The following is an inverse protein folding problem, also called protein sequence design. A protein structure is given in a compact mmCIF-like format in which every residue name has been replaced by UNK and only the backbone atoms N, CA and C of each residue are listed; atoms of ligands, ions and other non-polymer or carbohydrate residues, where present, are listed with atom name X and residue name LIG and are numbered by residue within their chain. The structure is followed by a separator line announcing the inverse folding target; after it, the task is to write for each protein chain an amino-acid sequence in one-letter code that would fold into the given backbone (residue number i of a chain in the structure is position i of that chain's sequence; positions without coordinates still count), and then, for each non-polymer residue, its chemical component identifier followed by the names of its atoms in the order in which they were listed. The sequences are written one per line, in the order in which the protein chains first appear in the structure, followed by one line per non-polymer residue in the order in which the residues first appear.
data_IF_774381891464
#
_entry.id   IF_774381891464
#
_cell.length_a   1.000
_cell.length_b   1.000
_cell.length_c   1.000
_cell.angle_alpha   90.00
_cell.angle_beta   90.00
_cell.angle_gamma   90.00
#
_symmetry.space_group_name_H-M   'P 1'
#
loop_
_entity.id
_entity.type
_entity.pdbx_description
1 polymer ?
#
# COMPACT_ATOMS: atom_id res chain seq x y z
N UNK A 1 4.33 -14.08 28.46
CA UNK A 1 3.97 -14.43 27.45
C UNK A 1 3.03 -13.04 26.59
N UNK A 2 4.07 -12.70 25.68
CA UNK A 2 3.76 -11.36 25.14
C UNK A 2 2.45 -11.15 24.49
N UNK A 3 1.60 -10.23 25.05
CA UNK A 3 0.12 -10.32 24.58
C UNK A 3 0.06 -10.01 22.86
N UNK A 4 -1.12 -10.47 22.39
CA UNK A 4 -1.10 -10.31 21.07
C UNK A 4 -1.50 -8.52 20.70
N UNK A 5 -1.59 -8.08 21.61
CA UNK A 5 -1.32 -6.80 20.86
C UNK A 5 0.19 -6.08 21.13
N UNK A 6 0.80 -6.64 21.65
CA UNK A 6 2.24 -6.65 21.97
C UNK A 6 2.95 -7.57 20.81
N UNK A 7 2.07 -8.20 20.15
CA UNK A 7 2.61 -8.95 18.53
C UNK A 7 1.65 -8.46 17.41
N UNK A 8 0.98 -7.47 17.60
CA UNK A 8 -0.14 -7.00 16.52
C UNK A 8 1.35 -6.06 16.02
N UNK A 9 2.81 -6.81 15.92
CA UNK A 9 4.09 -5.71 15.30
C UNK A 9 4.20 -4.90 15.39
N UNK A 10 3.51 -3.77 16.27
CA UNK A 10 3.66 -2.59 16.15
C UNK A 10 5.20 -1.72 16.42
N UNK A 11 5.90 -2.57 17.19
CA UNK A 11 7.42 -2.31 17.20
C UNK A 11 8.26 -2.99 16.18
N UNK A 12 7.89 -3.97 15.69
CA UNK A 12 8.63 -4.66 14.58
C UNK A 12 8.22 -4.61 13.17
N UNK A 13 7.33 -3.47 12.71
CA UNK A 13 7.16 -3.29 11.40
C UNK A 13 7.36 -3.64 10.11
N UNK A 14 8.84 -3.86 9.81
CA UNK A 14 9.75 -4.09 8.96
C UNK A 14 9.41 -5.41 8.01
N UNK A 15 8.87 -6.59 9.06
CA UNK A 15 8.27 -7.74 8.24
C UNK A 15 6.88 -7.48 7.75
N UNK A 16 6.10 -6.80 7.44
CA UNK A 16 4.93 -6.62 7.52
C UNK A 16 4.38 -5.59 6.60
N UNK A 17 3.28 -5.65 5.85
CA UNK A 17 3.28 -4.55 4.74
C UNK A 17 2.51 -3.38 5.01
N UNK A 18 1.54 -3.42 6.63
CA UNK A 18 0.93 -2.55 7.27
C UNK A 18 0.57 -3.02 8.71
N UNK A 19 0.46 -2.16 9.45
CA UNK A 19 -0.12 -2.56 10.93
C UNK A 19 -1.48 -3.46 10.94
N UNK A 20 -2.35 -3.70 10.25
CA UNK A 20 -3.43 -4.49 10.09
C UNK A 20 -3.06 -5.86 10.32
N UNK A 21 -2.00 -6.26 8.97
CA UNK A 21 -1.44 -7.53 8.54
C UNK A 21 -0.31 -7.73 10.18
N UNK A 22 -0.01 -6.85 10.59
CA UNK A 22 1.19 -7.74 11.67
C UNK A 22 -0.31 -8.09 12.87
N UNK A 23 -1.58 -7.17 13.57
CA UNK A 23 -2.52 -7.59 13.96
C UNK A 23 -2.69 -9.01 13.83
N UNK A 24 -3.33 -9.07 12.08
CA UNK A 24 -3.96 -10.52 11.51
C UNK A 24 -2.79 -11.66 11.92
N UNK A 25 -1.39 -11.42 11.21
CA UNK A 25 -0.64 -12.64 11.92
C UNK A 25 -0.53 -12.96 13.40
N UNK A 26 -0.84 -12.02 14.34
CA UNK A 26 -0.38 -12.06 15.49
C UNK A 26 -1.88 -12.96 15.99
N UNK A 27 -3.09 -12.82 15.29
CA UNK A 27 -4.61 -13.67 16.14
C UNK A 27 -4.47 -14.64 15.38
N UNK A 28 -3.16 -14.97 14.21
CA UNK A 28 -3.18 -16.47 13.83
C UNK A 28 -2.65 -17.14 14.78
N UNK A 29 -1.99 -16.77 15.54
CA UNK A 29 -0.88 -17.65 16.60
C UNK A 29 -2.21 -18.68 17.79
N UNK A 30 -1.70 -19.64 18.06
CA UNK A 30 -2.52 -20.01 18.75
C UNK A 30 -2.75 -19.48 20.09
N UNK A 31 -3.57 -19.20 20.85
CA UNK A 31 -3.99 -18.71 22.26
C UNK A 31 -5.31 -18.53 22.69
N UNK A 32 -5.17 -17.57 23.68
CA UNK A 32 -6.86 -17.36 24.36
C UNK A 32 -7.01 -16.26 24.01
N UNK A 33 -8.13 -16.23 22.99
CA UNK A 33 -8.21 -14.76 22.31
C UNK A 33 -9.46 -13.90 23.04
N UNK A 34 -10.23 -14.61 24.03
CA UNK A 34 -10.96 -14.33 24.94
C UNK A 34 -9.85 -13.62 26.19
N UNK A 35 -9.32 -14.51 27.06
CA UNK A 35 -8.21 -13.73 27.66
C UNK A 35 -7.64 -12.32 27.14
N UNK A 36 -7.34 -12.32 25.87
CA UNK A 36 -6.43 -11.30 25.25
C UNK A 36 -7.18 -9.94 25.27
N UNK A 37 -8.82 -10.22 24.78
CA UNK A 37 -9.92 -9.69 24.69
C UNK A 37 -9.89 -8.36 25.72
N UNK A 38 -10.58 -9.44 26.82
CA UNK A 38 -10.54 -9.05 28.46
C UNK A 38 -9.71 -8.36 29.23
N UNK A 39 -8.04 -8.32 28.43
CA UNK A 39 -6.89 -7.81 29.17
C UNK A 39 -7.10 -6.43 27.78
N UNK A 40 -7.01 -6.49 27.15
CA UNK A 40 -7.36 -5.17 26.37
C UNK A 40 -8.22 -4.15 26.91
N UNK A 41 -9.13 -4.96 26.94
CA UNK A 41 -10.32 -4.01 27.27
C UNK A 41 -10.26 -2.98 28.92
N UNK A 42 -9.04 -3.67 29.66
CA UNK A 42 -8.98 -3.45 30.49
C UNK A 42 -7.78 -2.12 30.45
N UNK A 43 -6.51 -2.57 29.31
CA UNK A 43 -6.06 -1.18 28.83
C UNK A 43 -6.70 -0.18 28.57
N UNK A 44 -7.79 -0.13 27.38
CA UNK A 44 -8.87 0.82 27.11
C UNK A 44 -9.50 1.77 28.55
N UNK A 45 -9.97 0.31 29.06
CA UNK A 45 -10.24 1.52 30.38
C UNK A 45 -9.56 2.19 31.35
N UNK A 46 -8.42 2.10 31.11
CA UNK A 46 -7.29 3.02 31.98
C UNK A 46 -6.57 3.96 30.93
N UNK A 47 -6.73 3.55 29.59
CA UNK A 47 -6.98 4.54 28.56
C UNK A 47 -7.82 5.97 28.27
N UNK A 48 -9.01 5.62 28.84
CA UNK A 48 -10.35 6.22 29.09
C UNK A 48 -9.78 7.58 29.50
N UNK A 49 -9.31 7.22 31.02
CA UNK A 49 -9.30 7.44 32.36
C UNK A 49 -7.53 8.25 32.45
N UNK A 50 -6.79 8.71 31.24
CA UNK A 50 -5.78 8.95 31.23
C UNK A 50 -4.98 9.56 30.24
N UNK A 51 -3.73 9.52 29.72
CA UNK A 51 -3.37 9.56 28.68
C UNK A 51 -3.21 8.38 27.28
N UNK A 52 -3.82 8.75 26.50
CA UNK A 52 -3.97 7.35 25.58
C UNK A 52 -2.68 6.98 25.25
N UNK A 53 -1.79 7.79 24.43
CA UNK A 53 -0.27 7.76 23.96
C UNK A 53 0.36 7.26 25.29
N UNK A 54 0.16 7.64 26.28
CA UNK A 54 1.17 6.99 27.48
C UNK A 54 0.82 5.28 27.91
N UNK A 55 -0.58 5.39 27.83
CA UNK A 55 -0.71 4.12 27.93
C UNK A 55 -0.69 2.84 27.22
N UNK A 56 -0.87 3.20 25.67
CA UNK A 56 -0.47 2.06 24.96
C UNK A 56 0.78 2.03 24.46
N UNK A 57 1.52 2.87 24.85
CA UNK A 57 3.23 3.11 25.14
C UNK A 57 3.81 2.17 25.89
N UNK A 58 2.83 1.93 27.39
CA UNK A 58 3.29 1.31 28.56
C UNK A 58 2.76 0.00 28.82
N UNK A 59 1.56 0.26 28.37
CA UNK A 59 0.75 -0.91 28.72
C UNK A 59 0.25 -1.77 27.67
N UNK A 60 0.29 -1.50 26.46
CA UNK A 60 -0.12 -2.28 25.16
C UNK A 60 1.22 -2.22 24.35
N UNK A 61 2.35 -2.19 24.74
CA UNK A 61 3.92 -2.41 24.23
C UNK A 61 3.59 -1.45 22.67
N UNK A 62 2.91 -0.63 22.69
CA UNK A 62 3.07 0.14 21.35
C UNK A 62 4.32 0.80 21.01
N UNK A 63 5.24 0.64 20.31
CA UNK A 63 6.24 1.75 20.39
C UNK A 63 6.33 3.34 19.41
N UNK A 64 5.04 3.47 19.26
CA UNK A 64 4.97 4.94 18.71
C UNK A 64 4.88 6.36 19.18
N UNK A 65 4.47 7.10 18.16
CA UNK A 65 4.59 8.59 19.05
C UNK A 65 2.73 8.48 18.53
N UNK A 66 2.67 8.38 17.11
CA UNK A 66 1.30 8.37 16.56
C UNK A 66 0.66 7.02 16.69
N UNK A 67 -0.50 7.17 16.79
CA UNK A 67 -1.62 5.74 16.36
C UNK A 67 -1.17 5.15 15.17
N UNK A 68 -0.96 4.05 15.19
CA UNK A 68 -0.65 3.17 13.85
C UNK A 68 -1.21 3.32 12.54
N UNK A 69 -2.93 3.67 12.80
CA UNK A 69 -3.49 4.03 11.90
C UNK A 69 -4.57 5.34 12.11
N UNK A 70 -4.70 6.02 10.91
CA UNK A 70 -5.23 7.38 11.52
C UNK A 70 -4.96 8.48 12.15
N UNK A 71 -5.34 9.60 12.90
CA UNK A 71 -4.66 10.42 13.89
C UNK A 71 -5.64 10.33 15.24
N UNK A 72 -6.30 9.48 15.40
CA UNK A 72 -7.11 9.11 17.00
C UNK A 72 -6.70 8.09 17.55
N UNK A 73 -5.63 7.91 18.35
CA UNK A 73 -5.25 6.74 19.75
C UNK A 73 -6.80 6.31 20.14
N UNK A 74 -7.88 6.75 20.66
CA UNK A 74 -9.04 5.99 20.86
C UNK A 74 -9.65 5.60 19.68
N UNK A 75 -9.65 6.07 18.25
CA UNK A 75 -10.58 5.76 17.34
C UNK A 75 -9.61 3.99 16.91
N UNK A 76 -8.24 3.78 16.93
CA UNK A 76 -7.44 2.78 16.71
C UNK A 76 -7.44 1.78 17.87
N UNK A 77 -7.93 2.20 18.86
CA UNK A 77 -7.66 1.67 20.21
C UNK A 77 -9.38 0.79 20.32
N UNK A 78 -9.99 1.43 19.87
CA UNK A 78 -11.09 1.05 19.75
C UNK A 78 -12.30 -0.12 18.33
N UNK A 79 -11.07 -0.03 16.96
CA UNK A 79 -10.92 -1.31 16.43
C UNK A 79 -10.34 -1.93 16.64
N UNK A 80 -9.14 -1.88 17.12
CA UNK A 80 -8.63 -3.41 17.96
C UNK A 80 -9.42 -4.05 18.73
N UNK A 81 -10.46 -3.65 19.81
CA UNK A 81 -11.32 -4.29 20.28
C UNK A 81 -12.22 -4.34 19.56
N UNK A 82 -12.85 -3.97 18.98
CA UNK A 82 -13.66 -4.54 17.56
C UNK A 82 -13.52 -5.68 17.23
N UNK A 83 -11.72 -5.43 16.26
CA UNK A 83 -11.52 -6.79 15.92
C UNK A 83 -11.26 -8.36 17.05
N UNK A 84 -10.56 -7.85 17.97
CA UNK A 84 -10.55 -8.76 19.13
C UNK A 84 -12.03 -9.30 19.39
N UNK A 85 -13.33 -8.38 19.79
CA UNK A 85 -14.25 -9.41 19.96
C UNK A 85 -15.10 -9.91 19.08
N UNK A 86 -14.65 -9.51 17.62
CA UNK A 86 -14.93 -10.65 16.79
C UNK A 86 -14.14 -11.64 16.46
N UNK A 87 -12.66 -11.81 16.76
CA UNK A 87 -11.98 -12.94 16.42
C UNK A 87 -12.21 -14.04 17.74
N UNK A 88 -12.86 -13.40 18.80
CA UNK A 88 -13.17 -14.14 19.96
C UNK A 88 -14.32 -14.83 20.27
N UNK A 89 -15.37 -14.10 19.35
CA UNK A 89 -16.47 -15.13 19.11
C UNK A 89 -16.37 -16.01 17.79
N UNK A 90 -15.65 -15.68 16.86
CA UNK A 90 -15.35 -16.41 15.94
C UNK A 90 -14.01 -16.48 15.43
N UNK A 91 -13.28 -17.18 15.45
CA UNK A 91 -11.87 -17.57 15.29
C UNK A 91 -11.58 -17.81 14.24
N UNK A 92 -12.90 -18.23 13.12
CA UNK A 92 -12.72 -18.28 11.46
C UNK A 92 -12.82 -16.76 10.88
N UNK A 93 -13.17 -16.00 11.35
CA UNK A 93 -12.71 -14.58 10.70
C UNK A 93 -11.72 -13.91 10.66
N UNK A 94 -10.23 -14.62 11.17
CA UNK A 94 -8.92 -14.57 11.10
C UNK A 94 -8.42 -13.69 9.60
N UNK A 95 -8.09 -13.24 8.85
CA UNK A 95 -8.00 -13.04 7.39
C UNK A 95 -6.82 -14.55 7.21
N UNK A 96 -7.32 -14.70 5.82
CA UNK A 96 -6.72 -16.47 5.58
C UNK A 96 -4.93 -15.62 4.71
N UNK A 97 -4.25 -15.04 5.63
CA UNK A 97 -2.98 -14.57 5.09
C UNK A 97 -1.99 -15.77 4.77
N UNK A 98 -0.73 -15.97 4.24
CA UNK A 98 0.09 -17.12 4.06
C UNK A 98 0.75 -17.57 5.57
N UNK A 99 1.13 -18.52 5.89
CA UNK A 99 1.51 -18.98 6.84
C UNK A 99 3.01 -18.82 7.09
N UNK A 100 3.73 -18.54 6.59
CA UNK A 100 5.08 -17.88 5.68
C UNK A 100 4.51 -16.47 5.55
N UNK A 101 5.67 -15.74 6.22
CA UNK A 101 6.06 -14.16 5.56
C UNK A 101 6.32 -14.62 4.42
N UNK A 102 5.53 -14.24 2.91
CA UNK A 102 6.05 -14.62 1.58
C UNK A 102 6.15 -12.92 0.92
N UNK A 103 7.33 -13.00 0.24
CA UNK A 103 7.94 -11.93 -0.12
C UNK A 103 6.69 -11.21 -1.53
N UNK A 104 6.66 -9.93 -1.19
CA UNK A 104 6.42 -9.19 -2.78
C UNK A 104 6.42 -9.28 -3.73
N UNK A 105 6.24 -9.90 -4.47
CA UNK A 105 6.56 -9.45 -6.04
C UNK A 105 6.50 -7.86 -6.19
N UNK A 106 8.09 -7.72 -6.91
CA UNK A 106 8.50 -6.54 -7.24
C UNK A 106 8.54 -5.93 -8.38
N UNK A 107 8.16 -5.16 -9.11
CA UNK A 107 8.44 -4.38 -10.50
C UNK A 107 9.58 -3.37 -10.50
N UNK A 108 11.12 -3.71 -10.55
CA UNK A 108 11.87 -2.50 -10.83
C UNK A 108 11.82 -1.93 -12.58
N UNK A 109 12.35 -0.68 -12.71
CA UNK A 109 12.33 -0.60 -14.00
C UNK A 109 14.04 0.47 -14.27
N UNK A 110 15.35 -0.26 -14.69
CA UNK A 110 16.54 0.06 -14.84
C UNK A 110 16.00 1.07 -16.43
N UNK A 111 16.24 2.51 -16.53
CA UNK A 111 17.01 3.34 -17.27
C UNK A 111 17.87 3.27 -17.48
N UNK A 112 18.29 2.87 -18.83
CA UNK A 112 20.11 2.78 -19.11
C UNK A 112 20.50 4.50 -18.97
N UNK A 113 21.65 4.91 -18.18
CA UNK A 113 22.24 6.04 -18.40
C UNK A 113 22.36 6.68 -19.66
N UNK A 114 22.83 6.38 -20.76
CA UNK A 114 23.09 6.40 -22.33
C UNK A 114 22.04 7.25 -22.74
N UNK A 115 20.29 7.06 -22.16
CA UNK A 115 19.36 7.31 -22.80
C UNK A 115 18.57 8.39 -22.61
N UNK A 116 19.24 9.10 -21.41
CA UNK A 116 18.78 10.01 -20.65
C UNK A 116 18.32 11.47 -21.46
N UNK A 117 19.07 11.49 -22.94
CA UNK A 117 18.72 12.25 -23.56
C UNK A 117 17.03 11.96 -24.59
N UNK A 118 16.87 10.69 -24.75
CA UNK A 118 15.58 10.20 -25.25
C UNK A 118 14.54 10.33 -24.36
N UNK A 119 14.69 9.93 -23.19
CA UNK A 119 13.86 10.08 -21.84
C UNK A 119 13.23 11.70 -21.77
N UNK A 120 14.00 12.77 -21.96
CA UNK A 120 14.52 14.17 -21.60
C UNK A 120 13.58 14.73 -22.75
N UNK A 121 13.86 13.86 -24.17
CA UNK A 121 13.31 14.62 -25.03
C UNK A 121 11.57 14.22 -25.69
N UNK A 122 11.53 12.77 -24.93
CA UNK A 122 10.03 12.21 -24.78
C UNK A 122 9.22 13.22 -23.53
N UNK A 123 9.99 13.63 -23.02
CA UNK A 123 9.36 14.17 -21.63
C UNK A 123 8.96 15.42 -21.79
N UNK A 124 9.87 16.10 -22.73
CA UNK A 124 9.51 17.63 -23.27
C UNK A 124 8.15 17.63 -24.12
N UNK A 125 8.08 16.70 -24.84
CA UNK A 125 6.66 16.67 -25.31
C UNK A 125 5.32 16.22 -25.45
N UNK A 126 5.57 15.99 -23.84
CA UNK A 126 4.07 15.53 -23.07
C UNK A 126 2.84 16.26 -22.57
N UNK A 127 2.18 16.68 -23.12
CA UNK A 127 1.08 16.93 -22.63
C UNK A 127 0.64 16.70 -21.20
N UNK A 128 0.90 17.56 -19.94
CA UNK A 128 0.61 17.08 -18.95
C UNK A 128 -0.90 16.68 -18.37
N UNK A 129 -1.35 15.52 -18.14
CA UNK A 129 -2.77 15.91 -18.22
C UNK A 129 -3.45 16.95 -16.98
N UNK A 130 -4.63 17.58 -17.07
CA UNK A 130 -5.46 18.50 -15.91
C UNK A 130 -5.74 16.89 -14.91
N UNK A 131 -5.19 16.10 -13.99
CA UNK A 131 -5.45 15.66 -12.76
C UNK A 131 -5.63 16.15 -11.68
N UNK A 132 -6.57 16.15 -10.88
CA UNK A 132 -6.82 16.62 -9.98
C UNK A 132 -6.14 16.15 -8.33
N UNK A 133 -5.35 15.18 -8.70
CA UNK A 133 -4.78 14.41 -7.54
C UNK A 133 -3.41 15.02 -6.96
N UNK A 134 -2.74 14.32 -5.77
CA UNK A 134 -1.29 14.82 -5.76
C UNK A 134 -0.40 14.16 -6.46
N UNK A 135 -1.06 13.01 -6.64
CA UNK A 135 0.18 12.14 -7.84
C UNK A 135 -0.99 11.50 -8.53
N UNK A 136 0.37 11.43 -10.00
CA UNK A 136 0.42 10.85 -11.16
C UNK A 136 1.12 10.16 -11.48
N UNK A 137 0.39 9.07 -12.44
CA UNK A 137 1.20 8.26 -12.74
C UNK A 137 1.32 8.23 -14.80
N UNK A 138 2.17 8.62 -15.30
CA UNK A 138 1.97 8.12 -17.07
C UNK A 138 2.92 7.26 -17.45
N UNK A 139 2.47 6.49 -18.59
CA UNK A 139 2.98 5.77 -19.12
C UNK A 139 3.74 6.27 -20.86
N UNK A 140 4.58 6.74 -21.09
CA UNK A 140 5.08 7.28 -22.52
C UNK A 140 5.79 5.86 -23.78
N UNK A 141 6.17 6.19 -24.67
CA UNK A 141 6.70 5.34 -25.37
C UNK A 141 8.00 6.33 -26.15
N UNK A 142 9.08 5.79 -25.87
CA UNK A 142 10.52 6.12 -26.36
C UNK A 142 10.17 5.65 -28.03
N UNK A 143 11.22 5.88 -29.03
CA UNK A 143 11.06 5.56 -30.38
C UNK A 143 12.27 4.29 -30.07
N UNK A 144 13.03 3.56 -29.34
CA UNK A 144 13.99 3.12 -29.29
C UNK A 144 13.47 2.58 -28.17
N UNK A 145 14.32 1.09 -27.26
CA UNK A 145 14.24 0.71 -26.29
C UNK A 145 15.55 1.40 -25.20
N UNK A 146 14.78 1.62 -23.78
CA UNK A 146 15.64 2.53 -22.41
C UNK A 146 15.77 2.01 -21.83
N UNK A 147 16.05 0.96 -21.36
CA UNK A 147 16.23 0.02 -20.57
C UNK A 147 15.82 -0.95 -20.87
N UNK A 148 15.46 -1.58 -19.36
CA UNK A 148 14.69 -3.17 -19.20
C UNK A 148 13.72 -2.51 -17.95
N UNK A 149 12.67 -3.52 -17.80
CA UNK A 149 12.07 -3.83 -17.21
C UNK A 149 12.29 -5.06 -15.77
N UNK A 150 12.21 -5.28 -14.60
CA UNK A 150 12.68 -6.63 -13.99
C UNK A 150 11.73 -6.99 -12.79
N UNK A 151 10.97 -7.71 -13.17
CA UNK A 151 10.01 -8.51 -12.07
C UNK A 151 10.96 -9.75 -11.50
N UNK A 152 11.35 -9.17 -9.95
CA UNK A 152 11.45 -9.43 -8.62
C UNK A 152 10.88 -10.71 -7.78
N UNK A 153 10.61 -11.86 -8.61
CA UNK A 153 10.25 -12.59 -7.52
C UNK A 153 10.74 -13.21 -6.26
N UNK A 154 10.62 -12.46 -4.90
CA UNK A 154 11.48 -12.58 -3.56
C UNK A 154 10.79 -14.10 -3.30
N UNK A 155 10.19 -14.91 -3.30
CA UNK A 155 9.84 -15.82 -2.73
C UNK A 155 10.89 -16.87 -3.18
N UNK A 156 11.10 -16.65 -4.54
CA UNK A 156 11.44 -17.92 -5.26
C UNK A 156 13.27 -17.55 -5.78
N UNK A 157 13.32 -16.39 -5.46
CA UNK A 157 14.62 -15.46 -6.00
C UNK A 157 15.25 -15.39 -7.73
N UNK A 158 13.52 -15.17 -8.51
CA UNK A 158 13.75 -15.47 -9.64
C UNK A 158 13.66 -14.09 -10.02
N UNK A 159 14.90 -13.41 -11.06
CA UNK A 159 14.78 -12.52 -11.75
C UNK A 159 14.56 -12.70 -13.55
N UNK A 160 13.67 -11.75 -13.94
CA UNK A 160 13.63 -11.56 -15.02
C UNK A 160 13.37 -10.23 -15.73
N UNK A 161 13.84 -10.14 -16.95
CA UNK A 161 14.37 -8.86 -17.39
C UNK A 161 13.89 -8.78 -18.54
N UNK A 162 12.99 -7.77 -19.15
CA UNK A 162 12.84 -7.55 -20.50
C UNK A 162 13.37 -6.30 -21.07
N UNK A 163 13.85 -6.14 -21.81
CA UNK A 163 14.25 -4.34 -22.58
C UNK A 163 12.98 -3.84 -22.99
N UNK A 164 12.74 -3.08 -22.85
CA UNK A 164 11.46 -1.50 -22.88
C UNK A 164 11.84 -0.32 -23.55
N UNK A 165 10.77 0.04 -23.89
CA UNK A 165 10.44 1.44 -24.54
C UNK A 165 9.59 2.47 -23.85
N UNK A 166 8.99 1.60 -22.87
CA UNK A 166 7.97 2.40 -21.91
C UNK A 166 8.85 3.21 -20.99
N UNK A 167 8.06 4.61 -20.50
CA UNK A 167 8.76 5.21 -19.52
C UNK A 167 7.55 5.33 -18.72
N UNK A 168 7.98 4.75 -17.73
CA UNK A 168 6.62 5.30 -16.45
C UNK A 168 7.41 6.58 -15.55
N UNK A 169 6.12 7.34 -15.38
CA UNK A 169 6.87 8.55 -15.18
C UNK A 169 5.88 9.30 -14.26
N UNK A 170 6.16 9.46 -12.60
CA UNK A 170 5.53 10.30 -11.85
C UNK A 170 5.71 11.21 -11.79
N UNK A 171 4.05 12.25 -11.75
CA UNK A 171 4.06 13.67 -11.40
C UNK A 171 3.47 13.49 -10.43
N UNK A 172 3.88 14.76 -9.62
CA UNK A 172 3.23 15.39 -8.51
C UNK A 172 2.91 16.86 -8.83
N UNK A 173 1.42 17.05 -8.11
CA UNK A 173 0.86 18.52 -7.79
C UNK A 173 0.84 19.13 -6.72
N UNK A 174 1.68 20.47 -6.68
CA UNK A 174 1.99 20.82 -5.52
C UNK A 174 2.00 22.64 -5.62
N UNK A 175 2.73 23.35 -6.46
CA UNK A 175 2.72 24.53 -6.86
C UNK A 175 2.77 24.78 -7.84
N UNK A 176 2.46 23.28 -9.29
CA UNK A 176 3.12 23.34 -10.20
C UNK A 176 2.98 21.92 -10.09
N UNK A 177 3.03 21.04 -11.58
CA UNK A 177 3.68 19.64 -12.08
C UNK A 177 4.97 19.59 -12.00
N UNK A 178 5.17 18.33 -11.73
CA UNK A 178 6.41 18.46 -11.58
C UNK A 178 6.89 16.71 -11.61
N UNK A 179 7.82 16.21 -12.59
CA UNK A 179 8.33 14.92 -12.69
C UNK A 179 8.91 14.70 -11.10
N UNK A 180 8.53 13.90 -9.99
CA UNK A 180 9.28 13.03 -9.22
C UNK A 180 9.54 12.00 -9.27
N UNK A 181 9.37 11.16 -10.33
CA UNK A 181 10.01 9.68 -10.37
C UNK A 181 9.75 9.45 -12.70
N UNK A 182 11.59 8.89 -12.81
CA UNK A 182 11.20 8.38 -13.89
C UNK A 182 11.91 6.63 -14.37
N UNK A 183 11.04 5.79 -14.71
CA UNK A 183 11.55 4.30 -14.92
C UNK A 183 11.35 3.91 -15.66
N UNK A 184 12.08 2.69 -16.22
CA UNK A 184 11.59 1.94 -17.26
C UNK A 184 10.17 0.96 -16.89
N UNK A 185 9.02 1.24 -18.04
CA UNK A 185 8.14 0.47 -17.65
C UNK A 185 8.01 -1.05 -18.03
N UNK A 186 6.96 -1.55 -17.29
CA UNK A 186 6.83 -3.20 -18.33
C UNK A 186 6.54 -2.70 -19.72
N UNK A 187 7.46 -3.65 -20.15
CA UNK A 187 7.42 -4.13 -21.65
C UNK A 187 6.14 -4.53 -22.61
N UNK A 188 5.55 -5.46 -22.15
CA UNK A 188 4.21 -5.76 -22.70
C UNK A 188 3.27 -5.83 -21.29
N UNK A 189 2.17 -4.72 -21.42
CA UNK A 189 1.22 -4.27 -20.29
C UNK A 189 0.27 -5.86 -20.25
N UNK A 190 -0.14 -6.37 -18.97
CA UNK A 190 -1.19 -7.54 -19.00
C UNK A 190 -2.41 -7.02 -19.36
N UNK A 191 -2.62 -5.76 -19.00
CA UNK A 191 -4.20 -5.15 -19.56
C UNK A 191 -3.96 -3.89 -20.19
N UNK A 192 -4.51 -3.00 -21.29
CA UNK A 192 -4.62 -2.34 -22.09
C UNK A 192 -4.52 -0.93 -21.22
N UNK A 193 -3.25 -0.43 -20.70
CA UNK A 193 -3.24 0.69 -19.67
C UNK A 193 -3.87 2.32 -19.58
N UNK A 194 -4.07 2.24 -20.93
CA UNK A 194 -5.50 3.27 -21.25
C UNK A 194 -6.66 2.95 -20.97
N UNK A 195 -6.87 1.67 -21.17
CA UNK A 195 -8.03 1.29 -20.36
C UNK A 195 -8.36 1.07 -18.94
N UNK A 196 -7.14 0.62 -18.20
CA UNK A 196 -7.48 0.87 -16.81
C UNK A 196 -7.44 2.42 -16.43
N UNK A 197 -6.40 3.24 -16.92
CA UNK A 197 -6.91 4.58 -16.63
C UNK A 197 -8.12 5.09 -17.02
N UNK A 198 -8.87 5.05 -18.14
CA UNK A 198 -10.11 5.02 -18.53
C UNK A 198 -11.14 4.50 -17.38
N UNK A 199 -11.10 3.58 -16.92
CA UNK A 199 -11.55 2.59 -15.87
C UNK A 199 -11.87 2.99 -14.27
N UNK A 200 -10.29 3.10 -14.45
CA UNK A 200 -10.00 3.23 -12.60
C UNK A 200 -9.29 4.46 -13.01
N UNK A 201 -9.63 5.81 -13.07
CA UNK A 201 -8.38 6.57 -13.47
C UNK A 201 -7.67 6.95 -12.04
N UNK A 202 -8.27 6.75 -10.95
CA UNK A 202 -7.81 7.46 -9.60
C UNK A 202 -6.80 6.38 -8.91
N UNK A 203 -7.25 4.77 -9.04
CA UNK A 203 -6.37 4.03 -8.41
C UNK A 203 -5.40 3.91 -9.71
N UNK A 204 -5.64 3.95 -10.54
CA UNK A 204 -4.11 3.82 -11.80
C UNK A 204 -3.28 4.87 -11.16
N UNK A 205 -3.75 6.21 -10.81
CA UNK A 205 -2.95 7.64 -10.61
C UNK A 205 -2.33 6.96 -9.33
N UNK A 206 -2.90 6.05 -8.27
CA UNK A 206 -2.42 5.93 -6.67
C UNK A 206 -1.56 5.25 -6.67
N UNK A 207 -2.15 3.86 -7.49
CA UNK A 207 -0.99 2.97 -7.40
C UNK A 207 0.62 3.22 -8.16
N UNK A 208 0.66 3.52 -9.49
CA UNK A 208 1.31 4.28 -9.99
C UNK A 208 2.07 5.68 -9.63
N UNK A 209 1.20 6.56 -8.60
CA UNK A 209 1.93 7.52 -8.32
C UNK A 209 2.51 7.50 -6.68
N UNK A 210 1.91 6.43 -5.95
CA UNK A 210 2.44 6.45 -4.68
C UNK A 210 3.33 5.00 -4.50
N UNK A 211 3.17 4.40 -4.99
CA UNK A 211 3.94 2.75 -4.78
C UNK A 211 4.35 2.13 -5.87
N UNK A 212 5.17 3.16 -6.57
CA UNK A 212 6.65 3.06 -7.42
C UNK A 212 8.16 3.06 -7.32
N UNK A 213 8.62 2.33 -7.68
CA UNK A 213 9.98 2.00 -7.92
C UNK A 213 10.88 3.10 -7.41
N UNK A 214 10.46 4.22 -7.42
CA UNK A 214 11.57 5.66 -7.62
C UNK A 214 10.99 6.15 -5.93
N UNK A 215 9.85 5.77 -6.13
CA UNK A 215 9.77 6.04 -4.37
C UNK A 215 9.85 5.10 -3.14
N UNK A 216 10.18 3.59 -3.68
CA UNK A 216 9.68 2.56 -2.71
C UNK A 216 11.61 1.95 -2.86
N UNK A 217 12.58 2.78 -3.83
CA UNK A 217 14.05 2.34 -3.79
C UNK A 217 14.21 2.80 -2.11
N UNK A 218 14.87 1.33 -1.05
CA UNK A 218 15.89 1.83 -0.12
C UNK A 218 15.03 2.35 1.12
N UNK A 219 14.18 1.06 1.80
CA UNK A 219 13.91 1.05 2.98
C UNK A 219 12.57 1.72 3.35
N UNK A 220 11.80 2.40 2.21
CA UNK A 220 10.53 2.90 2.70
C UNK A 220 9.71 1.61 2.22
N UNK A 221 8.87 1.18 3.61
CA UNK A 221 8.08 0.53 3.33
C UNK A 221 6.69 0.75 2.30
N UNK A 222 5.60 -0.34 2.02
CA UNK A 222 4.39 0.28 1.41
C UNK A 222 3.45 0.83 1.87
N UNK A 223 3.49 0.59 3.37
CA UNK A 223 3.06 1.26 4.79
C UNK A 223 3.12 2.62 4.68
N UNK A 224 4.16 3.09 4.63
CA UNK A 224 4.64 4.74 4.71
C UNK A 224 4.35 5.24 3.44
N UNK A 225 3.75 4.75 2.20
CA UNK A 225 3.95 5.50 0.63
C UNK A 225 2.18 5.74 1.29
N UNK A 226 1.45 4.77 1.98
CA UNK A 226 -0.36 4.54 1.61
C UNK A 226 -0.52 5.45 2.69
N UNK A 227 0.66 5.89 4.43
CA UNK A 227 0.50 6.95 4.76
C UNK A 227 0.25 7.91 4.41
N UNK A 228 1.42 8.48 3.44
CA UNK A 228 1.33 9.72 2.95
C UNK A 228 0.49 9.81 1.62
N UNK A 229 0.15 9.09 1.32
CA UNK A 229 -1.18 9.50 0.16
C UNK A 229 -2.23 9.52 1.04
N UNK A 230 -2.60 8.57 1.98
CA UNK A 230 -3.94 9.18 2.77
C UNK A 230 -3.86 10.64 3.82
N UNK A 231 -2.61 11.15 3.95
CA UNK A 231 -2.33 12.35 4.40
C UNK A 231 -2.32 13.42 3.44
N UNK A 232 -2.17 13.13 2.40
CA UNK A 232 -1.81 13.95 1.26
C UNK A 232 -2.74 13.93 0.00
N UNK A 233 -3.66 13.35 -0.09
CA UNK A 233 -4.72 13.68 -1.19
C UNK A 233 -6.20 14.16 -0.63
N UNK A 234 -6.39 14.70 -1.40
CA UNK A 234 -8.07 14.95 -1.10
C UNK A 234 -9.41 13.73 -0.52
N UNK A 235 -9.97 14.31 0.49
CA UNK A 235 -10.90 13.11 1.03
C UNK A 235 -11.85 12.97 -0.09
N UNK A 236 -12.42 13.46 -1.13
CA UNK A 236 -13.51 13.41 -2.51
C UNK A 236 -12.54 12.01 -3.19
N UNK A 237 -10.63 12.19 -3.33
CA UNK A 237 -10.08 11.21 -4.04
C UNK A 237 -10.36 10.15 -3.39
N UNK A 238 -9.93 10.27 -2.34
CA UNK A 238 -9.78 8.89 -1.39
C UNK A 238 -11.26 8.54 -1.33
N UNK A 239 -12.39 8.83 -1.16
CA UNK A 239 -13.41 7.97 -1.53
C UNK A 239 -13.86 7.63 -2.72
N UNK A 240 -13.27 7.93 -3.64
CA UNK A 240 -13.01 7.81 -5.21
C UNK A 240 -12.06 6.22 -5.74
N UNK A 241 -11.19 6.55 -4.79
CA UNK A 241 -10.06 5.41 -4.80
C UNK A 241 -10.99 4.21 -4.07
N UNK A 242 -11.72 4.56 -2.83
CA UNK A 242 -12.18 3.29 -2.18
C UNK A 242 -13.31 3.02 -3.37
N UNK A 243 -13.93 3.51 -3.91
CA UNK A 243 -14.86 3.07 -4.45
C UNK A 243 -14.48 2.67 -5.88
N UNK A 244 -13.27 2.95 -6.44
CA UNK A 244 -12.72 2.16 -7.56
C UNK A 244 -12.02 1.16 -7.24
N UNK A 245 -11.33 0.82 -5.91
CA UNK A 245 -11.01 -0.33 -5.52
C UNK A 245 -12.46 -1.17 -5.55
N UNK A 246 -13.40 -0.91 -4.81
CA UNK A 246 -14.35 -1.77 -4.58
C UNK A 246 -14.78 -2.48 -6.18
N UNK A 247 -14.76 -1.49 -7.06
CA UNK A 247 -15.46 -2.10 -8.39
C UNK A 247 -14.52 -3.00 -8.59
N UNK A 248 -12.88 -2.79 -8.48
CA UNK A 248 -11.54 -3.63 -9.26
C UNK A 248 -12.11 -5.29 -8.45
N UNK A 249 -12.60 -5.00 -6.95
CA UNK A 249 -12.50 -6.28 -6.31
C UNK A 249 -13.35 -6.90 -7.18
N UNK A 250 -14.52 -6.93 -7.40
CA UNK A 250 -15.49 -7.58 -8.45
C UNK A 250 -14.96 -8.26 -9.05
N UNK A 251 -13.84 -8.11 -9.69
CA UNK A 251 -12.73 -8.68 -10.83
C UNK A 251 -12.55 -10.64 -10.03
N UNK A 252 -12.27 -11.63 -11.18
CA UNK A 252 -11.36 -12.38 -11.02
C UNK A 252 -9.99 -12.23 -10.39
N UNK A 253 -9.36 -12.97 -9.55
CA UNK A 253 -8.08 -12.56 -8.50
C UNK A 253 -7.11 -12.46 -9.84
N UNK A 254 -7.15 -13.15 -10.79
CA UNK A 254 -6.00 -12.85 -11.54
C UNK A 254 -6.20 -11.49 -12.78
N UNK A 255 -7.52 -11.07 -13.14
CA UNK A 255 -7.86 -10.21 -13.52
C UNK A 255 -7.31 -8.77 -12.89
N UNK A 256 -7.56 -8.89 -11.37
CA UNK A 256 -7.09 -7.72 -10.43
C UNK A 256 -5.37 -7.75 -10.60
N UNK A 257 -5.04 -8.61 -10.38
CA UNK A 257 -3.45 -8.67 -10.15
C UNK A 257 -2.79 -8.20 -11.92
N UNK A 258 -3.08 -8.43 -12.89
CA UNK A 258 -3.51 -7.93 -13.93
C UNK A 258 -3.67 -6.22 -14.08
N UNK A 259 -4.69 -6.14 -13.99
CA UNK A 259 -4.77 -4.39 -13.98
C UNK A 259 -3.93 -3.72 -12.51
N UNK A 260 -3.82 -4.28 -11.54
CA UNK A 260 -2.79 -3.84 -10.55
C UNK A 260 -0.94 -3.76 -11.40
N UNK A 261 -0.51 -4.48 -11.96
CA UNK A 261 0.74 -4.54 -12.38
C UNK A 261 0.66 -3.29 -13.52
N UNK A 262 -0.50 -3.50 -14.79
CA UNK A 262 -0.83 -2.41 -15.92
C UNK A 262 -0.74 -0.95 -15.32
N UNK A 263 -1.24 -0.92 -13.89
CA UNK A 263 -1.53 0.39 -13.26
C UNK A 263 -0.01 0.88 -12.68
N UNK A 264 1.28 -0.05 -13.00
CA UNK A 264 2.23 0.47 -12.66
C UNK A 264 2.65 0.31 -10.98
N UNK A 265 1.93 -0.51 -10.84
CA UNK A 265 2.34 -0.86 -8.95
C UNK A 265 3.86 -1.63 -9.29
N UNK A 266 4.56 -0.74 -8.08
CA UNK A 266 5.81 -1.05 -7.99
C UNK A 266 6.33 -2.91 -7.28
N UNK A 267 5.53 -2.67 -6.08
CA UNK A 267 4.92 -3.95 -5.49
C UNK A 267 3.51 -4.38 -5.15
N UNK A 268 3.13 -5.63 -5.37
CA UNK A 268 2.29 -6.45 -5.02
C UNK A 268 2.28 -7.53 -4.23
N UNK A 269 2.04 -7.47 -2.59
CA UNK A 269 1.55 -8.64 -1.66
C UNK A 269 0.86 -9.22 -2.60
N UNK A 270 1.75 -11.18 -1.79
CA UNK A 270 0.72 -11.99 -2.14
C UNK A 270 -0.70 -11.86 -2.11
N UNK A 271 -0.84 -10.92 -1.04
CA UNK A 271 -2.38 -10.99 -0.51
C UNK A 271 -3.07 -10.06 -0.70
N UNK A 272 -2.49 -9.71 -2.15
CA UNK A 272 -3.15 -8.34 -3.05
C UNK A 272 -4.62 -8.07 -2.83
N UNK A 273 -5.63 -8.93 -3.22
CA UNK A 273 -6.88 -8.41 -2.66
C UNK A 273 -7.34 -8.44 -1.51
N UNK A 274 -6.92 -9.15 -0.31
CA UNK A 274 -6.84 -8.45 1.08
C UNK A 274 -6.62 -6.64 1.59
N UNK A 275 -5.28 -6.75 0.48
CA UNK A 275 -4.62 -5.66 0.96
C UNK A 275 -5.16 -4.05 0.37
N UNK A 276 -5.71 -4.51 -0.58
CA UNK A 276 -6.52 -3.57 -1.95
C UNK A 276 -7.69 -3.68 -0.56
N UNK A 277 -8.89 -4.47 -0.21
CA UNK A 277 -9.34 -4.39 1.00
C UNK A 277 -9.35 -3.50 2.15
N UNK A 278 -8.04 -3.75 2.48
CA UNK A 278 -7.93 -2.37 4.03
C UNK A 278 -7.21 -1.40 3.89
N UNK A 279 -6.77 -1.38 2.29
CA UNK A 279 -6.84 0.33 1.86
C UNK A 279 -8.26 0.97 1.72
N UNK A 280 -8.98 0.62 0.91
CA UNK A 280 -10.50 0.36 1.11
C UNK A 280 -11.00 1.18 2.39
N UNK A 281 -10.96 0.07 2.93
CA UNK A 281 -11.49 0.40 4.72
C UNK A 281 -10.78 1.37 5.45
N UNK A 282 -9.46 1.70 5.40
CA UNK A 282 -8.71 2.90 6.01
C UNK A 282 -9.31 3.92 5.28
N UNK A 283 -9.57 4.53 4.72
CA UNK A 283 -10.08 5.43 4.02
C UNK A 283 -11.31 5.65 4.01
N UNK A 284 -12.50 4.91 4.53
CA UNK A 284 -13.43 5.30 4.79
C UNK A 284 -14.10 4.98 6.50
N UNK A 285 -12.78 4.32 7.42
CA UNK A 285 -12.99 4.37 8.41
C UNK A 285 -12.10 5.25 9.56
N UNK A 286 -10.81 5.85 9.03
CA UNK A 286 -10.08 6.88 9.89
C UNK A 286 -9.94 7.77 9.39
N UNK A 287 -9.74 8.91 10.38
CA UNK A 287 -9.34 10.55 10.03
C UNK A 287 -7.32 10.06 9.54
N UNK A 288 -7.68 11.01 8.62
CA UNK A 288 -6.50 11.13 8.51
C UNK A 288 -5.48 13.00 7.90
N UNK A 289 -6.22 13.67 8.48
CA UNK A 289 -6.63 15.09 8.42
C UNK A 289 -7.11 15.87 9.55
#
# INVERSE_FOLDING_TARGET
MSHPVSLACYGELQDCACPREALEHGLRRPGDLVGYRDEWRRVLDRARAGDWQAVMNREADVNLVLPPEGTSWERWAEWVDLRLTEVAADPSTVAPLPLHRSSSLVREGLVDPEEGETVRAVLGDVLLPEIAGRRDYLVLEAPRDIGVSRHLDRGTGRVSEVPTRRIGVVLEHRDGVRVVGVHAADAVPLVDVEDVRRRWPVLAAALGGWFNDALLVGEESAWSQQVLMLEQETDERLDLLATEITDLLTLHDADVHAVVASAGCYVEPVHLRLWLQWMAWRIGYFDWK
#
